data_IF_158143105428
#
_entry.id   IF_158143105428
#
_cell.length_a   1.000
_cell.length_b   1.000
_cell.length_c   1.000
_cell.angle_alpha   90.00
_cell.angle_beta   90.00
_cell.angle_gamma   90.00
#
_symmetry.space_group_name_H-M   'P 1'
#
loop_
_entity.id
_entity.type
_entity.pdbx_description
1 polymer ?
#
# COMPACT_ATOMS: atom_id res chain seq x y z
N UNK A 1 -8.02 5.20 -10.67
CA UNK A 1 -6.49 4.71 -11.12
C UNK A 1 -6.98 2.82 -10.73
N UNK A 2 -7.57 2.34 -9.53
CA UNK A 2 -7.76 0.66 -9.70
C UNK A 2 -9.18 -0.06 -10.18
N UNK A 3 -9.95 0.85 -10.36
CA UNK A 3 -11.21 0.26 -11.22
C UNK A 3 -10.59 0.67 -12.76
N UNK A 4 -9.66 1.28 -13.67
CA UNK A 4 -9.48 1.31 -14.67
C UNK A 4 -8.10 0.80 -15.30
N UNK A 5 -7.36 0.31 -14.11
CA UNK A 5 -5.47 -0.29 -14.45
C UNK A 5 -5.17 1.10 -14.90
N UNK A 6 -5.02 2.59 -14.21
CA UNK A 6 -4.76 3.47 -14.72
C UNK A 6 -3.59 3.90 -13.88
N UNK A 7 -2.06 3.58 -14.22
CA UNK A 7 -0.78 3.59 -13.44
C UNK A 7 -0.61 5.46 -13.64
N UNK A 8 -1.01 6.15 -14.83
CA UNK A 8 -1.04 7.05 -14.87
C UNK A 8 -1.84 7.91 -13.56
N UNK A 9 -2.87 7.54 -13.37
CA UNK A 9 -3.99 8.28 -12.37
C UNK A 9 -3.63 7.62 -10.86
N UNK A 10 -3.20 6.71 -10.70
CA UNK A 10 -2.52 6.64 -9.65
C UNK A 10 -1.40 7.37 -9.38
N UNK A 11 -0.61 7.87 -10.26
CA UNK A 11 0.27 8.75 -9.71
C UNK A 11 -0.26 10.23 -9.71
N UNK A 12 -1.11 10.40 -10.19
CA UNK A 12 -1.88 11.77 -10.09
C UNK A 12 -2.14 12.04 -8.62
N UNK A 13 -3.09 10.81 -8.32
CA UNK A 13 -3.28 10.56 -6.95
C UNK A 13 -2.27 10.44 -5.91
N UNK A 14 -1.26 9.92 -6.14
CA UNK A 14 0.19 9.50 -5.11
C UNK A 14 0.23 11.07 -4.75
N UNK A 15 0.81 11.72 -6.09
CA UNK A 15 1.32 13.47 -6.22
C UNK A 15 0.39 13.97 -5.47
N UNK A 16 -1.04 14.38 -4.61
CA UNK A 16 -1.50 15.01 -4.46
C UNK A 16 -1.41 14.92 -2.99
N UNK A 17 -1.57 13.15 -2.47
CA UNK A 17 -1.46 12.72 -1.00
C UNK A 17 -0.35 13.18 -0.63
N UNK A 18 1.46 13.15 -1.30
CA UNK A 18 2.27 13.56 -1.13
C UNK A 18 2.93 14.37 -1.20
N UNK A 19 1.93 15.99 -1.47
CA UNK A 19 2.22 17.50 -1.42
C UNK A 19 2.83 17.72 0.05
N UNK A 20 3.40 18.49 -0.29
CA UNK A 20 4.25 19.42 1.00
C UNK A 20 2.93 19.65 2.14
N UNK A 21 1.83 20.44 1.27
CA UNK A 21 1.12 20.64 2.06
C UNK A 21 0.26 19.41 2.90
N UNK A 22 0.30 18.60 2.45
CA UNK A 22 -0.45 16.89 3.18
C UNK A 22 0.17 16.50 3.59
N UNK A 23 2.17 15.77 3.20
CA UNK A 23 2.74 15.59 4.63
C UNK A 23 2.66 16.57 5.93
N UNK A 24 2.71 17.84 5.69
CA UNK A 24 2.84 18.93 7.29
C UNK A 24 2.06 18.14 7.77
N UNK A 25 0.71 17.57 7.41
CA UNK A 25 -0.45 17.00 8.69
C UNK A 25 -0.09 15.72 9.53
N UNK A 26 1.15 15.33 8.93
CA UNK A 26 1.51 13.80 9.73
C UNK A 26 3.11 14.14 10.19
N UNK A 27 3.36 13.57 11.01
CA UNK A 27 4.78 13.35 11.81
C UNK A 27 5.62 12.70 10.85
N UNK A 28 5.41 11.78 9.81
CA UNK A 28 5.97 11.25 8.86
C UNK A 28 6.84 12.27 7.59
N UNK A 29 5.53 12.98 7.57
CA UNK A 29 5.82 14.45 6.45
C UNK A 29 6.70 15.43 6.96
N UNK A 30 7.24 15.06 8.29
CA UNK A 30 8.49 16.01 8.85
C UNK A 30 9.90 15.65 8.38
N UNK A 31 9.67 14.51 7.77
CA UNK A 31 10.92 13.74 7.60
C UNK A 31 11.63 14.05 6.30
N UNK A 32 12.68 13.70 5.07
CA UNK A 32 12.77 13.46 3.76
C UNK A 32 13.57 12.63 4.04
N UNK A 33 13.54 11.62 2.92
CA UNK A 33 14.73 10.55 2.56
C UNK A 33 16.14 10.95 1.57
N UNK A 34 16.73 11.36 2.57
CA UNK A 34 18.09 11.68 1.44
C UNK A 34 18.54 10.51 0.45
N UNK A 35 18.30 11.40 -0.68
CA UNK A 35 18.63 10.34 -1.83
C UNK A 35 20.05 9.92 -1.87
N UNK A 36 20.06 8.80 -2.56
CA UNK A 36 21.24 8.30 -3.04
C UNK A 36 22.88 9.22 -3.02
N UNK A 37 22.31 10.61 -4.57
CA UNK A 37 23.18 11.61 -4.60
C UNK A 37 23.30 12.19 -3.24
N UNK A 38 22.69 12.86 -2.43
CA UNK A 38 22.65 13.47 -1.17
C UNK A 38 23.42 12.92 0.15
N UNK A 39 23.88 11.63 -0.47
CA UNK A 39 24.36 10.79 0.51
C UNK A 39 25.55 10.12 0.04
N UNK A 40 26.25 10.41 -0.96
CA UNK A 40 27.36 10.03 -2.32
C UNK A 40 26.90 8.77 -2.44
N UNK A 41 26.32 7.93 -1.85
CA UNK A 41 25.64 6.64 -2.64
C UNK A 41 25.68 6.24 -3.78
N UNK A 42 25.91 4.86 -4.96
CA UNK A 42 25.14 5.02 -6.00
C UNK A 42 23.82 4.36 -5.90
N UNK A 43 22.99 4.87 -6.96
CA UNK A 43 21.57 4.22 -7.42
C UNK A 43 21.83 2.77 -7.88
N UNK A 44 20.57 2.46 -7.11
CA UNK A 44 20.64 0.48 -7.83
C UNK A 44 19.82 0.52 -8.85
N UNK A 45 20.01 -0.58 -9.78
CA UNK A 45 19.03 -0.91 -10.36
C UNK A 45 17.63 -1.61 -9.94
N UNK A 46 16.46 -1.16 -10.83
CA UNK A 46 15.19 -1.63 -10.18
C UNK A 46 15.04 -3.58 -10.16
N UNK A 47 15.63 -4.01 -11.12
CA UNK A 47 16.09 -5.72 -11.59
C UNK A 47 16.53 -5.97 -10.44
N UNK A 48 17.53 -5.31 -9.30
CA UNK A 48 18.47 -5.50 -8.33
C UNK A 48 17.32 -5.17 -7.15
N UNK A 49 16.41 -4.57 -7.22
CA UNK A 49 15.68 -4.51 -6.32
C UNK A 49 13.97 -5.85 -5.83
N UNK A 50 13.74 -6.41 -5.15
CA UNK A 50 12.72 -6.83 -4.90
C UNK A 50 11.26 -6.62 -5.88
N UNK A 51 10.88 -7.81 -6.55
CA UNK A 51 10.20 -7.62 -7.11
C UNK A 51 8.68 -7.19 -6.60
N UNK A 52 7.85 -6.89 -7.56
CA UNK A 52 6.82 -6.32 -6.44
C UNK A 52 5.66 -7.50 -6.42
N UNK A 53 5.87 -8.37 -6.98
CA UNK A 53 5.09 -9.76 -6.21
C UNK A 53 5.70 -10.49 -5.04
N UNK A 54 6.75 -10.29 -4.99
CA UNK A 54 7.14 -10.62 -3.26
C UNK A 54 7.27 -9.49 -2.41
N UNK A 55 7.21 -8.29 -2.71
CA UNK A 55 6.77 -6.90 -2.17
C UNK A 55 5.61 -7.02 -1.36
N UNK A 56 4.33 -7.44 -2.22
CA UNK A 56 2.98 -7.91 -1.90
C UNK A 56 2.53 -8.46 -0.37
N UNK A 57 3.35 -9.24 -0.98
CA UNK A 57 3.27 -10.60 0.59
C UNK A 57 3.57 -10.46 1.62
N UNK A 58 3.81 -9.16 1.81
CA UNK A 58 4.39 -8.11 3.58
C UNK A 58 3.25 -7.24 3.75
N UNK A 59 2.22 -7.20 2.91
CA UNK A 59 1.26 -6.59 2.72
C UNK A 59 -0.03 -7.01 3.93
N UNK A 60 -1.02 -6.49 4.57
CA UNK A 60 -2.56 -6.94 4.87
C UNK A 60 -3.02 -5.94 5.00
N UNK A 61 -4.40 -6.61 4.90
CA UNK A 61 -5.29 -5.60 4.88
C UNK A 61 -5.49 -5.28 6.42
N UNK A 62 -6.15 -4.22 7.12
CA UNK A 62 -6.70 -3.77 8.49
C UNK A 62 -7.62 -4.51 8.97
N UNK A 63 -7.87 -4.88 9.85
CA UNK A 63 -9.02 -5.71 10.86
C UNK A 63 -9.71 -4.48 10.56
N UNK A 64 -10.93 -5.75 9.92
CA UNK A 64 -11.98 -4.94 10.23
C UNK A 64 -13.46 -5.88 10.13
N UNK A 65 -14.23 -5.64 11.08
CA UNK A 65 -15.01 -6.51 11.56
C UNK A 65 -16.22 -6.79 10.87
N UNK A 66 -17.21 -8.30 10.90
CA UNK A 66 -18.20 -8.51 9.81
C UNK A 66 -19.36 -7.34 10.60
N UNK A 67 -19.19 -6.66 11.32
CA UNK A 67 -20.34 -5.83 11.72
C UNK A 67 -20.17 -4.55 11.56
N UNK A 68 -18.82 -4.14 10.69
CA UNK A 68 -17.96 -2.94 10.15
C UNK A 68 -18.10 -2.54 8.80
N UNK A 69 -18.53 -4.14 8.26
CA UNK A 69 -18.08 -3.90 6.31
C UNK A 69 -19.35 -5.13 6.44
N UNK A 70 -19.93 -4.99 4.87
CA UNK A 70 -20.53 -6.12 4.58
C UNK A 70 -19.60 -7.31 4.22
N UNK A 71 -20.58 -8.89 3.90
CA UNK A 71 -19.53 -10.09 3.60
C UNK A 71 -18.99 -10.14 2.70
N UNK A 72 -19.81 -9.44 1.40
CA UNK A 72 -18.77 -9.32 0.55
C UNK A 72 -17.80 -8.51 0.34
N UNK A 73 -17.93 -7.23 0.85
CA UNK A 73 -16.65 -6.61 0.81
C UNK A 73 -15.07 -7.81 1.75
N UNK A 74 -15.96 -8.03 3.26
CA UNK A 74 -14.33 -8.57 3.81
C UNK A 74 -14.38 -9.82 2.72
N UNK A 75 -14.92 -11.08 1.87
CA UNK A 75 -14.59 -12.18 1.27
C UNK A 75 -14.33 -11.58 -0.12
N UNK A 76 -14.26 -10.54 -0.28
CA UNK A 76 -13.24 -9.58 -1.07
C UNK A 76 -12.18 -9.60 -1.80
N UNK A 77 -11.75 -8.94 -0.44
CA UNK A 77 -10.65 -8.59 0.35
C UNK A 77 -9.79 -9.99 0.81
N UNK A 78 -10.49 -10.93 1.39
CA UNK A 78 -9.96 -12.03 1.50
C UNK A 78 -9.29 -12.84 0.81
N UNK A 79 -10.25 -12.98 -0.51
CA UNK A 79 -9.92 -13.59 -1.90
C UNK A 79 -8.49 -13.14 -2.92
N UNK A 80 -8.79 -11.36 -2.38
CA UNK A 80 -7.79 -10.61 -3.30
C UNK A 80 -6.26 -11.10 -2.48
N UNK A 81 -6.24 -11.30 -1.31
CA UNK A 81 -5.08 -11.54 -0.96
C UNK A 81 -4.05 -12.57 -0.46
N UNK A 82 -5.34 -13.38 -0.60
CA UNK A 82 -4.65 -14.97 -1.21
C UNK A 82 -4.73 -15.10 -2.45
N UNK A 83 -5.17 -14.18 -3.42
CA UNK A 83 -4.48 -14.52 -4.54
C UNK A 83 -3.33 -13.90 -4.98
N UNK A 84 -2.89 -12.58 -4.48
CA UNK A 84 -1.30 -11.91 -4.19
C UNK A 84 -0.57 -12.47 -3.27
N UNK A 85 -0.88 -13.56 -2.33
CA UNK A 85 0.19 -14.16 -1.47
C UNK A 85 0.10 -13.08 -0.38
N UNK A 86 -0.82 -12.26 -0.22
CA UNK A 86 -0.81 -10.97 1.43
C UNK A 86 -1.30 -11.59 2.47
N UNK A 87 -1.62 -11.71 3.49
CA UNK A 87 -2.76 -11.32 4.33
C UNK A 87 -3.96 -10.76 4.23
N UNK A 88 -5.29 -11.28 4.50
CA UNK A 88 -6.22 -10.97 5.49
C UNK A 88 -6.66 -11.01 6.78
N UNK A 89 -7.07 -9.71 7.68
CA UNK A 89 -7.23 -9.82 8.96
C UNK A 89 -8.82 -9.69 9.17
N UNK A 90 -9.25 -10.81 10.07
CA UNK A 90 -10.70 -11.19 10.37
C UNK A 90 -11.30 -10.13 10.95
N UNK A 91 -10.57 -9.34 11.28
CA UNK A 91 -11.08 -8.52 12.26
C UNK A 91 -11.38 -9.01 14.06
N UNK A 92 -12.41 -8.45 14.81
CA UNK A 92 -12.57 -8.37 16.11
C UNK A 92 -14.39 -9.73 16.44
N UNK A 93 -15.04 -9.54 14.68
CA UNK A 93 -15.59 -10.29 14.51
C UNK A 93 -16.58 -11.46 14.37
N UNK A 94 -15.01 -12.10 14.29
CA UNK A 94 -14.83 -13.45 14.04
C UNK A 94 -14.85 -14.30 12.24
N UNK A 95 -14.55 -15.23 11.58
CA UNK A 95 -14.77 -15.75 10.36
C UNK A 95 -15.66 -16.43 10.13
N UNK A 96 -16.65 -16.39 9.44
CA UNK A 96 -17.21 -17.73 8.46
C UNK A 96 -16.99 -18.32 7.32
#
# INVERSE_FOLDING_TARGET
AVRQGSWQTFKDYSAQIDSETARAQSIRGLFKIRLAEETGRKKVALDEVMSAADIVKRFSTGAMSFGSISREAHTTLARAMNTIGGKSNTGEGGEE
#
